data_IF_809905862982
#
_entry.id   IF_809905862982
#
_cell.length_a   1.000
_cell.length_b   1.000
_cell.length_c   1.000
_cell.angle_alpha   90.00
_cell.angle_beta   90.00
_cell.angle_gamma   90.00
#
_symmetry.space_group_name_H-M   'P 1'
#
loop_
_entity.id
_entity.type
_entity.pdbx_description
1 polymer ?
#
# COMPACT_ATOMS: atom_id res chain seq x y z
N UNK A 1 -7.47 -21.18 -5.14
CA UNK A 1 -5.85 -21.36 -4.68
C UNK A 1 -5.58 -19.57 -3.61
N UNK A 2 -5.01 -19.97 -2.80
CA UNK A 2 -5.23 -18.83 -1.61
C UNK A 2 -3.57 -18.62 -1.89
N UNK A 3 -3.44 -17.25 -2.57
CA UNK A 3 -2.40 -16.47 -2.72
C UNK A 3 -1.80 -15.62 -1.06
N UNK A 4 -1.00 -16.00 -0.32
CA UNK A 4 -0.11 -15.01 0.17
C UNK A 4 0.99 -14.81 -0.22
N UNK A 5 1.05 -13.24 -0.32
CA UNK A 5 2.03 -12.66 -0.57
C UNK A 5 3.09 -12.64 0.60
N UNK A 6 4.23 -13.51 0.65
CA UNK A 6 5.00 -13.96 1.48
C UNK A 6 6.28 -13.12 1.14
N UNK A 7 6.33 -12.11 1.23
CA UNK A 7 7.99 -11.21 0.63
C UNK A 7 8.20 -10.36 1.60
N UNK A 8 9.37 -9.57 1.72
CA UNK A 8 9.96 -8.16 2.26
C UNK A 8 8.95 -6.87 2.03
N UNK A 9 8.77 -6.57 2.77
CA UNK A 9 7.61 -5.04 2.65
C UNK A 9 7.93 -3.91 1.47
N UNK A 10 9.53 -4.23 0.87
CA UNK A 10 9.63 -3.12 -1.01
C UNK A 10 9.23 -4.40 -1.84
N UNK A 11 9.22 -5.81 -1.24
CA UNK A 11 8.78 -6.28 -2.62
C UNK A 11 7.27 -6.31 -2.80
N UNK A 12 6.78 -6.54 -1.67
CA UNK A 12 5.33 -6.82 -1.51
C UNK A 12 4.48 -5.32 -1.89
N UNK A 13 5.01 -4.93 -1.45
CA UNK A 13 4.57 -3.47 -2.32
C UNK A 13 4.64 -2.75 -3.67
N UNK A 14 5.94 -3.47 -4.09
CA UNK A 14 5.54 -3.88 -5.63
C UNK A 14 4.86 -4.49 -6.27
N UNK A 15 4.50 -5.92 -5.84
CA UNK A 15 3.74 -6.69 -6.26
C UNK A 15 2.11 -6.44 -6.19
N UNK A 16 1.56 -5.90 -4.90
CA UNK A 16 0.14 -5.63 -4.56
C UNK A 16 -0.14 -4.17 -5.67
N UNK A 17 0.72 -3.35 -6.07
CA UNK A 17 1.13 -1.78 -6.78
C UNK A 17 0.97 -0.69 -5.30
N UNK A 18 1.62 -0.83 -4.11
CA UNK A 18 1.15 0.49 -3.48
C UNK A 18 2.55 0.88 -3.71
N UNK A 19 2.73 2.41 -3.12
CA UNK A 19 3.55 2.97 -3.17
C UNK A 19 5.04 2.62 -2.25
N UNK A 20 6.07 3.04 -2.52
CA UNK A 20 7.36 3.50 -1.57
C UNK A 20 7.30 3.92 0.00
N UNK A 21 7.87 3.27 1.12
CA UNK A 21 8.12 3.81 2.36
C UNK A 21 7.87 5.85 2.11
N UNK A 22 8.53 6.10 1.19
CA UNK A 22 8.74 7.49 1.24
C UNK A 22 7.69 8.53 0.27
N UNK A 23 6.92 7.49 -0.07
CA UNK A 23 5.85 8.04 -0.62
C UNK A 23 4.59 9.05 0.11
N UNK A 24 4.23 10.21 -0.55
CA UNK A 24 2.77 10.85 0.21
C UNK A 24 1.93 10.13 1.26
N UNK A 25 1.72 9.12 0.39
CA UNK A 25 0.56 8.42 0.86
C UNK A 25 1.77 6.66 0.88
N UNK A 26 2.44 6.53 1.92
CA UNK A 26 3.47 5.21 2.53
C UNK A 26 2.54 4.14 3.05
N UNK A 27 1.28 4.67 3.49
CA UNK A 27 1.01 2.83 4.69
C UNK A 27 0.01 2.25 3.57
N UNK A 28 -0.06 1.30 3.93
CA UNK A 28 -0.89 -0.27 3.03
C UNK A 28 -2.11 -0.20 3.96
N UNK A 29 -2.71 0.42 5.24
CA UNK A 29 -3.24 0.02 5.89
C UNK A 29 -4.56 1.19 6.40
N UNK A 30 -3.52 2.76 6.29
CA UNK A 30 -4.45 4.09 6.22
C UNK A 30 -4.18 5.05 5.37
N UNK A 31 -4.62 5.95 5.15
CA UNK A 31 -4.78 6.99 3.99
C UNK A 31 -3.69 8.13 5.04
N UNK A 32 -3.16 8.10 6.03
CA UNK A 32 -2.08 9.32 6.37
C UNK A 32 -1.17 9.39 5.88
N UNK A 33 -1.11 10.90 5.57
CA UNK A 33 0.20 11.16 4.57
C UNK A 33 1.41 10.85 5.58
N UNK A 34 2.62 10.89 4.74
CA UNK A 34 3.88 10.93 5.23
C UNK A 34 3.95 11.78 6.25
N UNK A 35 3.70 13.02 6.38
CA UNK A 35 3.63 14.80 6.81
C UNK A 35 3.15 14.66 8.14
N UNK A 36 2.39 13.51 8.01
CA UNK A 36 1.75 13.41 9.43
C UNK A 36 1.86 12.26 10.08
N UNK A 37 3.16 11.37 9.91
CA UNK A 37 3.61 10.27 10.28
C UNK A 37 3.89 9.97 12.05
N UNK A 38 3.72 11.72 12.84
CA UNK A 38 4.05 11.69 14.27
C UNK A 38 2.31 11.75 14.91
N UNK A 39 1.15 11.92 13.86
CA UNK A 39 -0.05 11.40 14.62
C UNK A 39 0.11 10.10 15.19
N UNK A 40 -0.30 10.08 16.15
CA UNK A 40 -0.36 8.20 17.01
C UNK A 40 -2.27 7.83 17.12
N UNK A 41 -3.14 8.77 16.68
CA UNK A 41 -4.48 8.86 17.65
C UNK A 41 -4.42 8.31 16.01
N UNK A 42 -4.42 6.88 15.92
CA UNK A 42 -5.31 5.80 15.19
C UNK A 42 -6.61 5.98 14.79
N UNK A 43 -7.50 6.30 15.77
CA UNK A 43 -8.87 6.72 16.07
C UNK A 43 -9.74 7.75 14.60
N UNK A 44 -8.74 8.39 14.49
CA UNK A 44 -8.69 9.20 13.92
C UNK A 44 -8.95 9.62 12.62
N UNK A 45 -7.85 8.01 11.84
CA UNK A 45 -7.19 7.60 10.63
C UNK A 45 -8.19 7.07 10.00
N UNK A 46 -8.39 7.94 8.94
CA UNK A 46 -9.35 6.66 7.77
C UNK A 46 -8.48 5.44 7.10
N UNK A 47 -8.87 4.12 7.28
CA UNK A 47 -8.66 3.08 7.06
C UNK A 47 -8.62 3.19 5.55
N UNK A 48 -7.93 2.22 5.09
CA UNK A 48 -8.14 1.81 3.63
C UNK A 48 -9.34 0.02 3.65
N UNK A 49 -10.05 0.41 2.56
CA UNK A 49 -10.80 -0.67 2.53
C UNK A 49 -10.37 -1.36 0.63
N UNK A 50 -10.86 -2.90 0.88
CA UNK A 50 -11.07 -3.51 -0.51
C UNK A 50 -11.26 -2.44 -1.61
N UNK A 51 -12.63 -2.10 -1.50
CA UNK A 51 -13.33 -1.29 -2.49
C UNK A 51 -12.80 -0.44 -2.48
N UNK A 52 -12.03 0.91 -1.72
CA UNK A 52 -11.22 1.98 -1.89
C UNK A 52 -10.28 1.88 -2.94
N UNK A 53 -9.13 0.61 -2.46
CA UNK A 53 -7.94 -0.09 -3.30
C UNK A 53 -8.32 -0.68 -4.76
N UNK A 54 -9.58 -0.98 -4.83
CA UNK A 54 -10.00 -1.27 -6.57
C UNK A 54 -10.25 -0.68 -6.76
N UNK A 55 -11.15 0.78 -6.73
CA UNK A 55 -11.49 2.03 -7.23
C UNK A 55 -10.07 2.62 -7.55
N UNK A 56 -9.23 3.35 -6.79
CA UNK A 56 -8.14 3.68 -6.73
C UNK A 56 -6.73 2.94 -7.96
N UNK A 57 -6.44 1.55 -8.08
CA UNK A 57 -5.71 0.82 -8.38
C UNK A 57 -6.86 1.26 -9.84
N UNK A 58 -7.87 0.98 -10.35
CA UNK A 58 -9.12 0.99 -11.50
C UNK A 58 -8.77 2.28 -12.12
N UNK A 59 -8.62 3.02 -11.16
CA UNK A 59 -8.36 4.82 -11.94
C UNK A 59 -7.08 4.90 -12.40
N UNK A 60 -6.27 4.02 -11.14
CA UNK A 60 -5.23 4.45 -12.00
C UNK A 60 -4.56 3.67 -13.46
N UNK A 61 -5.48 2.50 -13.64
CA UNK A 61 -5.30 1.60 -15.02
C UNK A 61 -6.17 2.59 -16.01
N UNK A 62 -7.18 3.00 -15.96
CA UNK A 62 -7.66 4.14 -16.60
C UNK A 62 -7.28 5.18 -17.31
N UNK A 63 -6.07 5.81 -16.60
CA UNK A 63 -5.46 7.31 -16.63
C UNK A 63 -4.81 6.41 -17.99
N UNK A 64 -4.59 7.68 -19.20
CA UNK A 64 -4.45 7.88 -20.46
C UNK A 64 -2.97 8.07 -20.34
N UNK A 65 -2.38 9.11 -19.27
CA UNK A 65 -1.08 9.93 -19.48
C UNK A 65 -0.43 9.19 -18.29
N UNK A 66 0.58 9.76 -18.37
CA UNK A 66 1.66 9.25 -17.05
C UNK A 66 1.69 10.32 -16.05
N UNK A 67 1.69 11.68 -16.26
CA UNK A 67 1.37 12.74 -15.73
C UNK A 67 -0.27 12.02 -14.39
N UNK A 68 -1.19 11.97 -15.89
CA UNK A 68 -1.97 11.60 -14.48
C UNK A 68 -1.91 10.48 -13.05
N UNK A 69 -1.10 9.17 -14.21
CA UNK A 69 -1.42 8.34 -13.31
C UNK A 69 -0.07 8.63 -12.44
N UNK A 70 1.83 9.47 -12.24
CA UNK A 70 1.74 9.93 -11.24
C UNK A 70 0.76 10.77 -10.05
N UNK A 71 -0.35 11.47 -10.54
CA UNK A 71 -0.88 12.73 -9.65
C UNK A 71 -1.82 11.13 -9.38
N UNK A 72 -2.39 10.48 -9.33
CA UNK A 72 -3.26 9.31 -8.92
C UNK A 72 -2.41 8.46 -7.65
N UNK A 73 -1.47 8.07 -8.30
CA UNK A 73 0.06 7.63 -7.42
C UNK A 73 0.31 8.55 -6.33
N UNK A 74 0.76 9.98 -6.13
CA UNK A 74 0.64 11.09 -5.04
C UNK A 74 -0.34 10.88 -4.11
N UNK A 75 -1.75 11.05 -5.15
CA UNK A 75 -2.93 11.29 -4.15
C UNK A 75 -3.19 9.80 -3.23
N UNK A 76 -3.15 9.02 -4.08
CA UNK A 76 -3.88 7.68 -3.16
C UNK A 76 -2.69 6.41 -2.37
N UNK A 77 -1.21 6.59 -3.50
CA UNK A 77 -0.58 5.48 -3.10
C UNK A 77 -0.34 4.65 -3.64
N UNK A 78 -1.35 3.76 -4.45
CA UNK A 78 -1.94 2.79 -5.25
C UNK A 78 -1.71 2.88 -6.80
N UNK A 79 -1.03 1.72 -7.10
CA UNK A 79 -1.28 1.41 -8.79
C UNK A 79 -1.88 0.35 -9.01
N UNK A 80 -1.99 0.02 -10.22
CA UNK A 80 -2.58 -0.99 -10.74
C UNK A 80 -1.86 -2.68 -10.88
N UNK A 81 -2.70 -3.40 -10.18
CA UNK A 81 -1.43 -4.58 -10.45
C UNK A 81 -2.41 -6.16 -10.83
N UNK A 82 -1.67 -6.80 -11.34
CA UNK A 82 -2.76 -7.98 -12.15
C UNK A 82 -3.22 -8.73 -10.75
N UNK A 83 -3.14 -9.16 -9.71
CA UNK A 83 -3.50 -9.32 -8.37
C UNK A 83 -4.70 -8.99 -8.09
N UNK A 84 -5.27 -7.56 -8.58
CA UNK A 84 -6.50 -7.03 -8.44
C UNK A 84 -7.77 -7.53 -9.53
N UNK A 85 -7.36 -8.58 -10.06
CA UNK A 85 -8.40 -9.25 -11.00
C UNK A 85 -9.31 -10.52 -10.34
N UNK A 86 -8.27 -11.01 -9.33
CA UNK A 86 -8.25 -11.96 -8.54
C UNK A 86 -9.60 -11.87 -7.73
N UNK A 87 -10.47 -12.40 -7.60
CA UNK A 87 -11.70 -12.43 -6.81
C UNK A 87 -11.71 -12.72 -5.36
N UNK A 88 -10.87 -13.42 -5.10
CA UNK A 88 -10.49 -13.67 -3.56
C UNK A 88 -9.49 -12.60 -3.18
N UNK A 89 -8.75 -12.08 -4.02
CA UNK A 89 -7.16 -11.34 -3.25
C UNK A 89 -8.01 -10.18 -2.61
N UNK A 90 -7.25 -9.78 -1.45
CA UNK A 90 -7.39 -8.84 -0.44
C UNK A 90 -6.00 -8.07 -0.13
N UNK A 91 -5.30 -6.78 -0.58
CA UNK A 91 -4.46 -6.59 -0.39
C UNK A 91 -4.17 -5.78 1.26
N UNK A 92 -5.20 -5.60 1.47
CA UNK A 92 -5.66 -5.16 3.37
C UNK A 92 -5.67 -6.26 4.47
N UNK A 93 -6.06 -7.53 3.85
CA UNK A 93 -5.20 -8.12 4.32
C UNK A 93 -4.54 -9.39 4.71
N UNK A 94 -4.50 -9.73 3.29
CA UNK A 94 -2.79 -10.44 2.34
C UNK A 94 -1.49 -9.78 3.03
N UNK A 95 -1.30 -8.37 3.02
CA UNK A 95 -0.54 -7.88 3.52
C UNK A 95 0.31 -8.01 5.16
N UNK A 96 0.79 -9.13 4.85
CA UNK A 96 0.99 -9.62 6.59
C UNK A 96 2.80 -9.12 6.68
N UNK A 97 2.87 -7.67 7.34
CA UNK A 97 4.15 -7.16 7.98
C UNK A 97 4.76 -8.35 8.41
N UNK A 98 6.11 -8.38 7.82
CA UNK A 98 6.89 -9.67 8.65
C UNK A 98 7.74 -8.80 9.64
N UNK A 99 7.17 -9.35 10.81
CA UNK A 99 8.00 -8.37 12.21
C UNK A 99 9.24 -9.21 12.63
N UNK A 100 10.30 -10.26 11.63
CA UNK A 100 11.49 -10.14 11.53
C UNK A 100 12.33 -9.32 11.09
N UNK A 101 11.95 -8.77 10.00
CA UNK A 101 12.54 -7.74 9.59
C UNK A 101 12.54 -6.21 10.28
N UNK A 102 11.19 -5.87 10.77
CA UNK A 102 11.39 -4.98 11.48
C UNK A 102 12.05 -4.86 12.59
N UNK A 103 12.41 -6.20 13.27
CA UNK A 103 13.24 -6.36 14.48
C UNK A 103 14.44 -6.20 13.83
N UNK A 104 15.15 -6.87 12.86
CA UNK A 104 16.34 -6.89 12.81
C UNK A 104 16.62 -5.24 12.07
N UNK A 105 16.23 -4.31 11.93
CA UNK A 105 16.07 -3.02 11.33
C UNK A 105 16.49 -2.29 12.83
N UNK A 106 15.56 -2.54 13.56
CA UNK A 106 15.32 -1.66 14.87
C UNK A 106 16.70 -2.19 15.86
N UNK A 107 16.99 -3.25 15.57
CA UNK A 107 18.60 -3.82 16.41
C UNK A 107 19.89 -3.03 15.51
N UNK A 108 19.50 -2.56 13.87
CA UNK A 108 20.83 -1.97 13.69
C UNK A 108 20.62 -0.47 13.64
N UNK A 109 20.01 -0.36 14.22
CA UNK A 109 19.69 1.16 14.97
C UNK A 109 20.60 1.48 16.59
N UNK A 110 20.76 0.42 17.36
CA UNK A 110 21.43 0.66 18.10
C UNK A 110 23.01 -0.09 17.96
#
# INVERSE_FOLDING_TARGET
ALITAVCDLPAIRKLIGYASHRAKMFCSFCYLPHSQNHDLNFTTWRSRTIEGHKAESDAWRSATTHAQRDQLLKAYGVRWSILNELSYWDPTMFTVVKPMHLLSGMLSWH
#
